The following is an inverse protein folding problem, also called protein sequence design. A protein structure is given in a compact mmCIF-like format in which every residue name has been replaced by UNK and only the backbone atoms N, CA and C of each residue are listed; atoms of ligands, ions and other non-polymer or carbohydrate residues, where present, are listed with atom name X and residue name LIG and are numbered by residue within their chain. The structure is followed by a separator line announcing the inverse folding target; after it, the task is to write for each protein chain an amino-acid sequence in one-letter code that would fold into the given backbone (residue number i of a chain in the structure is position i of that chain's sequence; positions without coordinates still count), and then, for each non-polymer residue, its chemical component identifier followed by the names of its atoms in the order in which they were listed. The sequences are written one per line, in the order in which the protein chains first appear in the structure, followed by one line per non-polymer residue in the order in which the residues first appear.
data_IF_032528941682
#
_entry.id   IF_032528941682
#
_cell.length_a   1.000
_cell.length_b   1.000
_cell.length_c   1.000
_cell.angle_alpha   90.00
_cell.angle_beta   90.00
_cell.angle_gamma   90.00
#
_symmetry.space_group_name_H-M   'P 1'
#
loop_
_entity.id
_entity.type
_entity.pdbx_description
1 polymer ?
#
# COMPACT_ATOMS: atom_id res chain seq x y z
N UNK A 1 -2.36 -2.78 -3.38
CA UNK A 1 -0.97 -3.00 -2.19
C UNK A 1 -0.92 -4.46 -1.41
N UNK A 2 0.24 -4.85 -1.69
CA UNK A 2 0.52 -6.32 -0.58
C UNK A 2 1.33 -6.05 0.75
N UNK A 3 0.63 -6.26 1.93
CA UNK A 3 1.73 -5.63 2.55
C UNK A 3 1.60 -6.94 4.48
N UNK A 4 2.75 -6.88 5.39
CA UNK A 4 2.27 -8.04 5.78
C UNK A 4 1.80 -7.24 6.94
N UNK A 5 0.50 -7.78 7.48
CA UNK A 5 -0.32 -6.48 8.50
C UNK A 5 -0.14 -7.69 9.93
N UNK A 6 0.46 -6.95 10.85
CA UNK A 6 0.65 -7.28 12.10
C UNK A 6 -0.67 -6.61 13.18
N UNK A 7 -1.51 -7.61 14.02
CA UNK A 7 -2.61 -7.30 14.62
C UNK A 7 -2.75 -7.73 15.97
N UNK A 8 -2.99 -7.17 16.85
CA UNK A 8 -3.44 -7.81 18.22
C UNK A 8 -4.69 -7.63 18.16
N UNK A 9 -5.53 -8.93 18.87
CA UNK A 9 -7.04 -8.80 19.07
C UNK A 9 -7.34 -8.78 20.67
N UNK A 10 -7.93 -8.11 20.87
CA UNK A 10 -9.04 -8.38 22.32
C UNK A 10 -10.35 -8.27 22.33
N UNK A 11 -11.03 -9.22 23.46
CA UNK A 11 -12.58 -9.31 23.37
C UNK A 11 -12.52 -9.82 24.69
N UNK A 12 -13.61 -9.65 24.99
CA UNK A 12 -13.87 -10.25 26.62
C UNK A 12 -14.94 -11.75 26.51
N UNK A 13 -15.02 -12.48 26.90
CA UNK A 13 -16.01 -13.65 26.62
C UNK A 13 -15.80 -14.06 28.09
N UNK A 14 -17.80 -13.84 28.74
CA UNK A 14 -17.76 -14.25 30.20
C UNK A 14 -17.95 -15.56 30.51
N UNK A 15 -17.95 -16.64 29.76
CA UNK A 15 -17.89 -17.71 29.71
C UNK A 15 -16.52 -18.56 30.59
N UNK A 16 -15.50 -17.64 30.09
CA UNK A 16 -14.19 -17.83 30.32
C UNK A 16 -13.69 -17.67 31.28
N UNK A 17 -14.55 -17.64 32.15
CA UNK A 17 -14.34 -16.50 33.62
C UNK A 17 -13.88 -17.58 34.97
N UNK A 18 -12.86 -17.71 35.31
CA UNK A 18 -12.47 -18.29 36.80
C UNK A 18 -11.78 -18.16 37.65
N UNK A 19 -12.04 -18.27 39.14
CA UNK A 19 -11.32 -17.64 40.13
C UNK A 19 -9.83 -18.54 40.38
N UNK A 20 -8.43 -17.93 40.02
CA UNK A 20 -7.45 -19.23 40.29
C UNK A 20 -6.99 -19.41 41.67
N UNK A 21 -7.92 -18.93 42.23
CA UNK A 21 -7.69 -19.81 44.14
C UNK A 21 -8.59 -21.23 44.07
N UNK A 22 -9.14 -21.00 43.29
CA UNK A 22 -9.93 -22.54 42.80
C UNK A 22 -8.97 -23.67 42.15
N UNK A 23 -7.92 -22.87 41.17
CA UNK A 23 -7.11 -23.76 39.60
C UNK A 23 -5.64 -23.53 40.37
N UNK A 24 -4.94 -23.35 41.66
CA UNK A 24 -3.79 -23.20 41.75
C UNK A 24 -2.83 -21.98 41.54
N UNK A 25 -3.77 -20.93 41.44
CA UNK A 25 -3.62 -19.84 41.43
C UNK A 25 -2.98 -19.68 39.98
N UNK A 26 -3.55 -20.09 38.81
CA UNK A 26 -3.51 -19.93 37.74
C UNK A 26 -4.35 -18.98 36.97
N UNK A 27 -3.64 -17.59 36.64
CA UNK A 27 -3.98 -16.79 36.08
C UNK A 27 -4.20 -16.21 34.38
N UNK A 28 -3.71 -17.47 33.60
CA UNK A 28 -4.22 -17.41 32.21
C UNK A 28 -3.73 -19.09 31.55
N UNK A 29 -4.11 -19.13 30.52
CA UNK A 29 -4.14 -20.40 29.65
C UNK A 29 -3.72 -19.74 27.83
N UNK A 30 -3.27 -20.85 27.36
CA UNK A 30 -3.20 -20.82 26.07
C UNK A 30 -4.25 -22.06 25.45
N UNK A 31 -5.06 -21.25 24.75
CA UNK A 31 -5.64 -22.42 24.16
C UNK A 31 -6.45 -22.29 22.88
N UNK A 32 -5.79 -23.22 21.72
CA UNK A 32 -6.32 -23.37 20.30
C UNK A 32 -7.31 -22.89 19.52
N UNK A 33 -7.12 -21.72 18.65
CA UNK A 33 -8.67 -20.98 18.13
C UNK A 33 -9.57 -22.29 18.23
N UNK A 34 -9.47 -23.37 17.92
CA UNK A 34 -11.08 -23.93 17.11
C UNK A 34 -11.76 -24.78 19.04
N UNK A 35 -11.12 -23.94 19.99
CA UNK A 35 -11.71 -24.91 21.05
C UNK A 35 -12.66 -23.33 21.94
N UNK A 36 -12.32 -22.55 21.48
CA UNK A 36 -13.21 -21.57 21.81
C UNK A 36 -13.27 -20.09 20.63
N UNK A 37 -14.16 -19.56 21.12
CA UNK A 37 -14.90 -18.98 20.03
C UNK A 37 -14.15 -17.67 20.02
N UNK A 38 -13.62 -17.04 18.34
CA UNK A 38 -13.16 -15.64 18.30
C UNK A 38 -13.97 -15.06 17.10
N UNK A 39 -13.89 -13.83 17.28
CA UNK A 39 -14.52 -12.80 16.93
C UNK A 39 -13.65 -12.92 15.12
N UNK A 40 -14.81 -12.64 14.10
CA UNK A 40 -13.94 -12.95 12.55
C UNK A 40 -14.23 -11.13 12.46
N UNK A 41 -13.12 -11.50 11.68
CA UNK A 41 -12.73 -10.05 10.83
C UNK A 41 -11.98 -10.37 9.72
N UNK A 42 -12.69 -9.78 8.55
CA UNK A 42 -12.41 -10.12 7.36
C UNK A 42 -12.04 -8.72 6.30
N UNK A 43 -10.58 -8.27 5.70
CA UNK A 43 -10.62 -7.68 5.18
C UNK A 43 -11.35 -7.18 3.52
N UNK A 44 -12.32 -6.19 3.75
CA UNK A 44 -12.99 -5.75 2.65
C UNK A 44 -12.99 -5.60 1.09
N UNK A 45 -11.52 -5.71 0.73
CA UNK A 45 -11.24 -5.65 -0.68
C UNK A 45 -9.95 -6.51 -0.99
N UNK A 46 -10.16 -7.55 0.12
CA UNK A 46 -8.90 -8.57 -0.33
C UNK A 46 -8.99 -8.91 -1.89
N UNK A 47 -7.86 -9.12 -2.50
CA UNK A 47 -8.00 -9.99 -3.69
C UNK A 47 -7.47 -10.92 -3.51
N UNK A 48 -7.07 -11.86 -2.50
CA UNK A 48 -6.60 -13.33 -1.30
C UNK A 48 -7.64 -13.31 -0.81
N UNK A 49 -8.93 -14.33 -1.52
CA UNK A 49 -9.60 -15.07 0.06
C UNK A 49 -8.64 -16.18 0.28
N UNK A 50 -7.31 -16.22 0.87
CA UNK A 50 -6.94 -17.58 0.99
C UNK A 50 -6.90 -18.61 1.83
N UNK A 51 -7.68 -19.95 1.67
CA UNK A 51 -8.22 -21.23 2.29
C UNK A 51 -6.88 -21.10 3.11
N UNK A 52 -5.78 -21.29 2.71
CA UNK A 52 -4.57 -21.76 3.56
C UNK A 52 -4.64 -20.59 4.65
N UNK A 53 -4.84 -18.99 4.62
CA UNK A 53 -4.45 -18.72 6.08
C UNK A 53 -5.85 -19.36 6.98
N UNK A 54 -6.81 -19.55 6.52
CA UNK A 54 -7.94 -20.53 7.69
C UNK A 54 -7.05 -21.90 8.20
N UNK A 55 -6.70 -22.37 7.98
CA UNK A 55 -5.55 -23.64 8.26
C UNK A 55 -4.27 -23.29 9.46
N UNK A 56 -3.89 -22.14 8.44
CA UNK A 56 -2.56 -21.26 10.01
C UNK A 56 -3.49 -20.78 10.86
N UNK A 57 -4.29 -20.54 10.89
CA UNK A 57 -5.25 -19.62 12.12
C UNK A 57 -6.11 -20.43 12.91
N UNK A 58 -6.03 -22.02 12.36
CA UNK A 58 -6.79 -22.48 13.66
C UNK A 58 -5.25 -23.69 14.22
N UNK A 59 -4.37 -23.11 14.19
CA UNK A 59 -2.80 -23.62 15.50
C UNK A 59 -2.45 -22.63 16.21
N UNK A 60 -3.18 -21.48 15.81
CA UNK A 60 -3.19 -20.44 16.97
C UNK A 60 -3.49 -20.51 18.36
N UNK A 61 -2.47 -20.22 19.11
CA UNK A 61 -2.33 -19.87 20.55
C UNK A 61 -3.44 -18.23 20.70
N UNK A 62 -4.09 -18.65 21.82
CA UNK A 62 -5.35 -17.34 22.50
C UNK A 62 -4.56 -17.54 24.01
N UNK A 63 -4.11 -16.39 24.32
CA UNK A 63 -4.29 -16.02 25.41
C UNK A 63 -5.20 -15.72 26.18
N UNK A 64 -5.97 -16.66 27.32
CA UNK A 64 -7.06 -16.39 27.92
C UNK A 64 -6.51 -16.02 29.32
N UNK A 65 -7.20 -14.58 29.94
CA UNK A 65 -6.87 -14.78 31.64
C UNK A 65 -8.29 -14.75 32.48
N UNK A 66 -7.96 -15.07 33.72
CA UNK A 66 -9.33 -15.60 34.81
C UNK A 66 -10.00 -14.72 34.41
N UNK A 67 -10.04 -13.47 34.37
CA UNK A 67 -11.06 -12.30 33.84
C UNK A 67 -12.04 -12.43 32.54
N UNK A 68 -11.49 -13.64 31.67
CA UNK A 68 -12.47 -13.45 30.82
C UNK A 68 -11.55 -13.24 29.59
N UNK A 69 -10.66 -12.00 29.66
CA UNK A 69 -10.15 -11.22 28.66
C UNK A 69 -9.23 -12.60 27.59
N UNK A 70 -9.74 -12.42 26.37
CA UNK A 70 -8.79 -12.80 25.68
C UNK A 70 -8.26 -13.01 24.92
N UNK A 71 -6.85 -12.74 24.66
CA UNK A 71 -6.47 -11.77 22.77
C UNK A 71 -5.11 -12.82 22.18
N UNK A 72 -5.08 -12.46 21.34
CA UNK A 72 -3.76 -12.84 20.11
C UNK A 72 -2.88 -12.17 19.22
N UNK A 73 -1.89 -12.04 19.04
CA UNK A 73 -1.31 -11.33 18.50
C UNK A 73 -0.93 -12.23 16.86
N UNK A 74 -0.92 -11.74 15.60
CA UNK A 74 -0.54 -12.71 14.46
C UNK A 74 -0.02 -11.43 13.23
N UNK A 75 0.55 -12.20 12.32
CA UNK A 75 0.62 -11.41 11.10
C UNK A 75 0.31 -12.38 10.46
N UNK A 76 -0.20 -11.18 8.87
CA UNK A 76 -1.21 -11.76 7.74
C UNK A 76 -0.97 -10.77 6.41
N UNK A 77 -0.27 -11.58 5.88
CA UNK A 77 -0.08 -11.15 4.11
C UNK A 77 -1.18 -10.98 3.62
N UNK A 78 -1.58 -9.41 3.40
CA UNK A 78 -2.89 -8.91 3.12
C UNK A 78 -2.49 -8.07 1.87
N UNK A 79 -3.34 -8.97 0.50
CA UNK A 79 -3.24 -7.81 -0.77
C UNK A 79 -4.71 -7.33 -0.68
N UNK A 80 -4.45 -5.94 -0.89
CA UNK A 80 -5.67 -5.17 -1.32
C UNK A 80 -5.68 -4.24 -2.64
N UNK A 81 -6.97 -4.03 -2.97
CA UNK A 81 -7.34 -3.00 -4.12
C UNK A 81 -6.82 -1.45 -3.59
N UNK A 82 -5.77 -1.11 -4.13
CA UNK A 82 -5.83 0.54 -4.01
C UNK A 82 -5.39 1.33 -5.36
N UNK A 83 -6.45 2.41 -5.09
CA UNK A 83 -6.38 3.27 -6.68
C UNK A 83 -4.94 4.01 -6.31
N UNK A 84 -4.14 3.98 -7.49
CA UNK A 84 -3.06 4.84 -7.53
C UNK A 84 -2.96 6.08 -8.46
N UNK A 85 -2.77 6.95 -7.68
CA UNK A 85 -2.67 8.26 -9.02
C UNK A 85 -1.08 8.55 -9.30
N UNK A 86 -1.43 8.74 -10.57
CA UNK A 86 0.01 8.84 -11.26
C UNK A 86 0.68 9.76 -11.61
N UNK A 87 0.03 11.49 -11.42
CA UNK A 87 -0.40 12.46 -12.30
C UNK A 87 1.12 13.22 -11.89
N UNK A 88 1.87 12.34 -10.68
CA UNK A 88 3.00 13.75 -10.29
C UNK A 88 3.79 12.53 -10.50
N UNK A 89 3.94 11.33 -10.65
CA UNK A 89 5.07 10.45 -11.04
C UNK A 89 6.36 11.28 -11.22
N UNK A 90 7.74 10.29 -10.82
CA UNK A 90 7.76 9.39 -10.01
C UNK A 90 7.89 10.09 -8.37
N UNK A 91 6.53 11.12 -8.48
CA UNK A 91 7.25 12.09 -6.98
C UNK A 91 5.68 11.91 -6.38
N UNK A 92 4.89 10.97 -6.77
CA UNK A 92 3.92 11.22 -5.72
C UNK A 92 3.64 10.05 -5.01
N UNK A 93 2.91 10.56 -4.19
CA UNK A 93 2.39 10.30 -2.98
C UNK A 93 1.06 9.33 -3.00
N UNK A 94 0.41 8.15 -2.51
CA UNK A 94 0.09 7.41 -2.41
C UNK A 94 -0.92 7.18 -1.02
N UNK A 95 -2.84 7.22 -1.26
CA UNK A 95 -3.38 6.82 -0.01
C UNK A 95 -4.14 5.42 0.07
N UNK A 96 -3.58 4.34 0.44
CA UNK A 96 -4.18 3.03 0.18
C UNK A 96 -4.58 2.60 1.92
N UNK A 97 -5.94 2.17 1.40
CA UNK A 97 -6.75 1.71 2.39
C UNK A 97 -6.99 0.59 2.78
N UNK A 98 -6.80 -0.37 3.79
CA UNK A 98 -7.29 -1.18 4.38
C UNK A 98 -8.44 -1.33 5.19
N UNK A 99 -9.61 -2.15 5.10
CA UNK A 99 -10.85 -2.08 5.47
C UNK A 99 -10.97 -3.30 6.11
N UNK A 100 -11.19 -3.37 7.63
CA UNK A 100 -11.69 -4.24 7.86
C UNK A 100 -13.04 -4.32 9.07
N UNK A 101 -14.00 -5.37 8.07
CA UNK A 101 -15.37 -5.53 9.19
C UNK A 101 -15.82 -6.73 9.46
N UNK A 102 -17.02 -7.48 9.67
CA UNK A 102 -17.60 -8.68 10.14
C UNK A 102 -18.54 -9.09 9.26
N UNK A 103 -18.16 -10.24 8.22
CA UNK A 103 -19.56 -10.19 7.40
C UNK A 103 -20.84 -11.06 8.24
N UNK A 104 -19.89 -11.59 9.15
CA UNK A 104 -21.07 -12.26 10.12
C UNK A 104 -22.04 -12.32 11.34
N UNK A 105 -21.38 -10.74 11.45
CA UNK A 105 -21.97 -10.09 12.81
C UNK A 105 -22.18 -8.72 12.39
N UNK A 106 -23.64 -8.42 12.94
CA UNK A 106 -24.07 -6.68 12.68
C UNK A 106 -23.32 -6.10 13.92
N UNK A 107 -23.13 -4.75 13.67
CA UNK A 107 -22.64 -3.40 14.93
C UNK A 107 -23.17 -3.97 15.95
N UNK A 108 -24.97 -4.45 16.07
CA UNK A 108 -25.52 -4.11 17.51
C UNK A 108 -24.56 -5.63 18.24
N UNK A 109 -24.20 -6.24 17.90
CA UNK A 109 -24.00 -8.07 18.49
C UNK A 109 -22.35 -8.14 18.48
N UNK A 110 -21.62 -7.23 17.45
CA UNK A 110 -20.38 -7.32 17.40
C UNK A 110 -19.64 -6.00 17.28
N UNK A 111 -19.31 -4.85 18.30
CA UNK A 111 -18.55 -3.93 17.99
C UNK A 111 -17.42 -3.90 17.83
N UNK A 112 -16.19 -3.11 16.82
CA UNK A 112 -15.32 -3.58 16.58
C UNK A 112 -14.59 -1.89 16.88
N UNK A 113 -13.75 -1.78 17.76
CA UNK A 113 -12.72 -0.43 18.19
C UNK A 113 -10.87 -0.63 17.54
N UNK A 114 -10.91 -0.17 16.54
CA UNK A 114 -9.18 0.15 15.96
C UNK A 114 -8.62 0.86 17.14
N UNK A 115 -7.16 0.83 17.33
CA UNK A 115 -6.27 1.23 17.98
C UNK A 115 -4.86 1.11 17.19
N UNK A 116 -4.23 2.28 17.16
CA UNK A 116 -2.77 2.06 16.97
C UNK A 116 -2.24 1.90 17.73
N UNK A 117 -1.05 0.76 17.90
CA UNK A 117 -0.37 0.72 18.83
C UNK A 117 0.69 2.02 19.40
N UNK A 118 0.93 2.35 20.46
CA UNK A 118 1.96 3.21 20.76
C UNK A 118 3.16 3.18 20.69
N UNK A 119 3.58 1.84 20.52
CA UNK A 119 4.77 1.85 20.10
C UNK A 119 5.01 1.52 18.65
N UNK A 120 4.14 1.36 18.11
CA UNK A 120 4.29 1.48 16.51
C UNK A 120 5.21 2.88 15.93
N UNK A 121 6.21 2.00 15.25
CA UNK A 121 7.57 3.22 15.05
C UNK A 121 7.35 3.18 13.71
N UNK A 122 6.56 4.37 12.95
CA UNK A 122 6.84 4.55 11.53
C UNK A 122 7.97 4.53 10.86
N UNK A 123 8.62 4.89 11.47
CA UNK A 123 9.87 5.21 10.80
C UNK A 123 10.90 4.12 9.58
N UNK A 124 10.52 2.79 10.28
CA UNK A 124 10.96 2.32 9.35
C UNK A 124 10.35 1.12 8.85
N UNK A 125 8.92 1.22 8.53
CA UNK A 125 7.79 0.78 7.70
C UNK A 125 7.93 0.98 6.52
N UNK A 126 8.37 0.18 5.55
CA UNK A 126 8.32 0.47 4.09
C UNK A 126 9.17 -0.71 3.19
N UNK A 127 9.22 0.20 2.10
CA UNK A 127 10.50 -0.71 0.54
C UNK A 127 11.21 0.59 0.59
N UNK A 128 12.67 0.36 -0.31
CA UNK A 128 13.54 1.10 -0.79
C UNK A 128 12.76 2.01 -1.84
N UNK A 129 11.55 1.33 -2.57
CA UNK A 129 10.34 2.44 -3.37
C UNK A 129 9.83 2.99 -2.84
N UNK A 130 9.14 2.57 -1.53
CA UNK A 130 8.13 3.05 -0.76
C UNK A 130 8.22 3.54 0.41
N UNK A 131 8.00 4.72 1.17
CA UNK A 131 8.21 5.22 2.64
C UNK A 131 6.41 4.99 2.79
N UNK A 132 6.25 4.70 4.03
CA UNK A 132 5.09 4.99 4.90
C UNK A 132 5.51 6.36 5.84
N UNK A 133 4.54 6.97 5.41
CA UNK A 133 4.58 8.83 6.04
C UNK A 133 3.83 8.41 7.08
N UNK A 134 2.94 8.28 7.17
CA UNK A 134 1.98 7.67 8.03
C UNK A 134 0.71 6.98 8.04
N UNK A 135 -0.42 6.64 9.18
CA UNK A 135 -1.27 5.40 8.96
C UNK A 135 -2.72 6.03 9.97
N UNK A 136 -3.28 6.55 9.31
CA UNK A 136 -4.75 7.05 9.66
C UNK A 136 -5.64 6.06 10.44
N UNK A 137 -6.32 5.75 11.18
CA UNK A 137 -6.83 5.02 11.55
C UNK A 137 -8.70 5.25 11.62
N UNK A 138 -9.71 5.34 10.83
CA UNK A 138 -11.01 5.83 11.04
C UNK A 138 -11.96 4.54 10.89
N UNK A 139 -13.01 4.61 11.97
CA UNK A 139 -14.23 3.62 12.07
C UNK A 139 -15.44 4.70 11.76
N UNK A 140 -15.90 3.95 10.95
CA UNK A 140 -17.01 4.33 10.01
C UNK A 140 -18.19 3.13 10.20
N UNK A 141 -19.25 4.05 10.58
CA UNK A 141 -21.05 3.21 10.31
C UNK A 141 -21.05 3.86 8.79
N UNK A 142 -21.67 2.84 8.54
CA UNK A 142 -22.51 2.53 6.85
C UNK A 142 -23.65 2.36 6.70
N UNK A 143 -24.54 3.12 6.71
CA UNK A 143 -26.07 2.94 6.94
C UNK A 143 -26.51 2.77 5.42
N UNK A 144 -26.67 2.10 4.88
CA UNK A 144 -27.07 1.36 3.69
C UNK A 144 -27.62 0.65 3.73
N UNK A 145 -28.51 0.07 4.73
CA UNK A 145 -29.70 -0.45 4.71
C UNK A 145 -30.33 -0.65 6.22
N UNK A 146 -31.23 -1.55 6.42
CA UNK A 146 -32.18 -1.53 7.58
C UNK A 146 -31.17 -1.74 8.77
N UNK A 147 -29.94 -2.43 8.42
CA UNK A 147 -28.77 -2.59 9.84
C UNK A 147 -27.17 -1.96 9.35
N UNK A 148 -27.25 -0.76 10.65
CA UNK A 148 -25.77 -0.33 10.46
C UNK A 148 -24.60 -1.00 9.84
N UNK A 149 -23.46 -1.33 9.27
CA UNK A 149 -22.52 -1.97 9.26
C UNK A 149 -21.21 -0.93 9.45
N UNK A 150 -20.14 -1.77 10.25
CA UNK A 150 -19.34 -1.26 11.32
C UNK A 150 -17.83 -1.28 10.29
N UNK A 151 -16.91 -0.37 9.81
CA UNK A 151 -16.11 -0.64 8.75
C UNK A 151 -14.97 0.20 9.89
N UNK A 152 -13.75 -0.29 10.35
CA UNK A 152 -12.63 -0.26 10.14
C UNK A 152 -12.01 -0.10 9.76
N UNK A 153 -11.25 1.41 8.71
CA UNK A 153 -10.38 1.88 7.80
C UNK A 153 -8.89 2.02 8.42
N UNK A 154 -7.81 1.52 7.59
CA UNK A 154 -6.89 2.09 8.10
C UNK A 154 -5.72 2.38 6.73
N UNK A 155 -6.03 3.88 6.10
CA UNK A 155 -5.45 4.56 5.33
C UNK A 155 -3.98 4.45 5.74
N UNK A 156 -2.61 4.32 4.95
CA UNK A 156 -1.55 3.69 4.52
C UNK A 156 -1.37 5.17 3.91
N UNK A 157 -0.79 6.11 4.13
CA UNK A 157 -0.34 7.45 3.41
C UNK A 157 1.46 7.02 3.28
N UNK A 158 1.34 6.97 1.82
CA UNK A 158 3.24 6.05 1.57
C UNK A 158 3.42 7.21 -0.07
N UNK A 159 4.83 7.70 0.35
CA UNK A 159 5.23 8.22 -0.71
C UNK A 159 6.24 7.82 -1.19
N UNK A 160 6.53 7.77 -2.68
CA UNK A 160 7.64 6.79 -3.54
C UNK A 160 8.71 7.89 -3.34
N UNK A 161 10.21 7.06 -3.02
CA UNK A 161 11.84 7.80 -3.38
C UNK A 161 11.48 7.27 -4.99
N UNK A 162 12.02 8.45 -5.55
CA UNK A 162 12.09 8.91 -6.76
C UNK A 162 13.42 8.32 -7.13
N UNK A 163 14.82 8.31 -6.43
CA UNK A 163 15.82 8.26 -6.80
C UNK A 163 16.33 7.72 -7.98
N UNK A 164 16.16 6.55 -8.33
CA UNK A 164 16.09 5.50 -9.60
C UNK A 164 15.60 5.98 -10.36
N UNK A 165 14.32 6.93 -10.92
CA UNK A 165 13.90 6.92 -12.04
C UNK A 165 14.14 8.24 -12.19
N UNK A 166 14.69 9.72 -11.53
CA UNK A 166 15.24 10.20 -11.61
C UNK A 166 17.02 10.05 -12.47
N UNK A 167 17.90 9.10 -11.76
CA UNK A 167 18.93 8.75 -12.31
C UNK A 167 19.10 7.93 -13.40
N UNK A 168 18.11 6.90 -13.60
CA UNK A 168 17.59 5.99 -15.28
C UNK A 168 16.85 6.88 -16.02
N UNK A 169 15.98 7.49 -15.87
CA UNK A 169 15.03 7.91 -16.64
C UNK A 169 14.95 9.49 -16.92
N UNK A 170 14.80 10.62 -15.67
CA UNK A 170 14.99 11.11 -16.32
C UNK A 170 16.20 12.31 -16.37
N UNK A 171 17.47 11.46 -16.09
CA UNK A 171 18.49 12.22 -16.59
C UNK A 171 19.34 11.84 -17.36
N UNK A 172 18.78 10.73 -18.25
CA UNK A 172 18.78 10.24 -19.76
C UNK A 172 18.56 11.06 -20.88
N UNK A 173 17.19 10.96 -20.30
CA UNK A 173 16.58 11.95 -21.39
C UNK A 173 16.12 13.38 -21.25
N UNK A 174 16.96 14.09 -20.05
CA UNK A 174 17.61 15.41 -20.22
C UNK A 174 18.81 16.14 -21.11
N UNK A 175 19.57 14.86 -21.08
CA UNK A 175 21.26 14.90 -21.90
C UNK A 175 20.59 14.21 -23.44
N UNK A 176 19.75 14.00 -22.97
CA UNK A 176 19.14 13.18 -25.08
C UNK A 176 18.54 14.57 -25.36
N UNK A 177 17.75 15.17 -24.70
CA UNK A 177 16.95 16.91 -25.11
C UNK A 177 17.86 17.67 -25.83
N UNK A 178 19.33 18.00 -24.31
CA UNK A 178 20.44 18.54 -24.41
C UNK A 178 20.53 18.48 -25.82
N UNK A 179 21.84 17.11 -26.09
CA UNK A 179 22.20 16.97 -27.03
C UNK A 179 21.91 17.28 -28.62
N UNK A 180 20.11 17.00 -28.46
CA UNK A 180 20.28 17.50 -29.78
C UNK A 180 19.53 18.79 -30.29
N UNK A 181 19.21 19.93 -28.92
CA UNK A 181 19.33 20.50 -29.23
C UNK A 181 20.68 21.70 -29.64
N UNK A 182 21.77 21.41 -29.02
CA UNK A 182 22.86 21.36 -29.14
C UNK A 182 23.36 20.78 -30.89
N UNK A 183 23.29 19.69 -31.00
CA UNK A 183 23.22 19.44 -32.22
C UNK A 183 22.87 20.10 -33.80
N UNK A 184 21.29 21.10 -33.24
CA UNK A 184 20.75 21.50 -33.94
C UNK A 184 21.26 23.30 -34.21
N UNK A 185 21.88 23.71 -33.35
CA UNK A 185 22.21 24.70 -33.09
C UNK A 185 24.04 24.90 -33.50
N UNK A 186 24.68 23.64 -33.99
CA UNK A 186 25.80 23.83 -34.59
C UNK A 186 26.59 24.21 -35.98
N UNK A 187 26.89 25.04 -36.57
CA UNK A 187 27.17 25.72 -37.14
C UNK A 187 27.49 24.75 -38.36
N UNK A 188 26.44 25.08 -39.87
CA UNK A 188 26.64 24.18 -40.97
C UNK A 188 27.90 24.13 -41.72
N UNK A 189 28.78 24.80 -41.18
CA UNK A 189 30.43 24.62 -41.40
C UNK A 189 31.13 23.37 -41.21
N UNK A 190 30.93 23.06 -39.59
CA UNK A 190 31.53 21.50 -39.28
C UNK A 190 30.57 20.45 -39.01
N UNK A 191 29.35 20.22 -39.38
CA UNK A 191 28.50 19.42 -39.58
C UNK A 191 27.38 19.18 -40.70
N UNK A 192 27.68 18.16 -41.31
CA UNK A 192 26.48 17.43 -42.51
C UNK A 192 25.40 17.57 -42.20
N UNK A 193 24.49 18.19 -43.25
CA UNK A 193 22.77 18.34 -43.19
C UNK A 193 22.44 16.63 -42.83
N UNK A 194 23.35 16.22 -43.57
CA UNK A 194 22.81 14.61 -43.05
C UNK A 194 23.02 14.08 -42.01
N UNK A 195 23.87 14.44 -41.05
CA UNK A 195 24.26 13.85 -39.92
C UNK A 195 23.31 14.54 -38.55
N UNK A 196 22.97 15.72 -39.15
CA UNK A 196 21.79 16.54 -38.52
C UNK A 196 20.57 15.65 -38.22
N UNK A 197 20.39 15.03 -39.40
CA UNK A 197 19.10 14.38 -39.77
C UNK A 197 19.57 13.27 -38.94
N UNK A 198 20.34 12.19 -39.66
CA UNK A 198 20.67 11.23 -38.37
C UNK A 198 20.73 10.80 -36.68
N UNK A 199 21.27 12.65 -36.56
CA UNK A 199 20.86 12.83 -35.13
C UNK A 199 19.18 12.93 -34.80
N UNK A 200 18.64 13.48 -35.09
CA UNK A 200 17.27 13.39 -35.47
C UNK A 200 16.44 12.27 -35.15
N UNK A 201 16.50 11.67 -36.04
CA UNK A 201 16.33 10.09 -36.29
C UNK A 201 16.49 9.11 -34.71
N UNK A 202 17.95 9.45 -34.49
CA UNK A 202 18.74 8.73 -33.41
C UNK A 202 17.88 9.27 -32.39
N UNK A 203 17.37 10.31 -32.09
CA UNK A 203 16.61 11.25 -30.72
C UNK A 203 15.40 10.31 -30.74
N UNK A 204 14.75 10.44 -32.18
CA UNK A 204 13.41 9.88 -31.98
C UNK A 204 13.17 8.63 -31.43
N UNK A 205 14.14 7.60 -32.12
CA UNK A 205 14.32 6.23 -31.71
C UNK A 205 14.52 5.93 -29.92
N UNK A 206 15.36 7.15 -29.32
CA UNK A 206 15.49 7.15 -27.96
C UNK A 206 14.73 6.97 -27.08
N UNK A 207 14.11 8.17 -27.71
CA UNK A 207 12.84 8.86 -27.14
C UNK A 207 11.38 7.86 -26.65
N UNK A 208 11.56 6.94 -27.94
CA UNK A 208 10.22 6.13 -28.22
C UNK A 208 10.73 4.72 -27.22
N UNK A 209 12.09 4.11 -26.91
CA UNK A 209 12.25 3.36 -26.18
C UNK A 209 12.34 3.82 -24.88
N UNK A 210 12.57 4.95 -24.02
CA UNK A 210 12.53 5.74 -23.28
C UNK A 210 10.94 5.28 -22.60
N UNK A 211 10.09 5.85 -23.54
CA UNK A 211 8.48 5.97 -23.51
C UNK A 211 8.18 4.67 -23.17
N UNK A 212 8.58 3.59 -24.22
CA UNK A 212 8.31 1.88 -23.72
C UNK A 212 8.73 1.74 -22.32
N UNK A 213 9.97 1.99 -21.81
CA UNK A 213 10.18 1.58 -20.60
C UNK A 213 9.31 1.87 -19.35
N UNK A 214 8.90 3.38 -19.60
CA UNK A 214 7.70 4.22 -18.65
C UNK A 214 6.85 3.39 -18.69
N UNK A 215 6.52 3.25 -19.82
CA UNK A 215 4.75 2.23 -20.29
C UNK A 215 4.90 1.02 -19.81
N UNK A 216 5.69 -0.06 -19.59
CA UNK A 216 5.91 -1.04 -18.70
C UNK A 216 6.02 -0.50 -17.33
N UNK A 217 6.60 0.09 -16.61
CA UNK A 217 6.62 0.74 -15.33
C UNK A 217 5.34 1.51 -14.79
N UNK A 218 4.62 1.57 -15.51
CA UNK A 218 3.25 2.77 -15.38
C UNK A 218 1.96 1.75 -15.37
N UNK A 219 1.27 1.40 -14.22
CA UNK A 219 0.00 1.06 -14.35
C UNK A 219 -0.95 1.91 -15.22
N UNK A 220 -1.49 1.15 -16.17
CA UNK A 220 -2.25 1.61 -16.93
C UNK A 220 -3.60 2.26 -16.59
N UNK A 221 -3.73 3.75 -15.88
CA UNK A 221 -4.97 5.15 -15.76
C UNK A 221 -5.40 5.37 -17.05
N UNK A 222 -6.54 5.99 -16.48
CA UNK A 222 -6.91 7.39 -17.54
C UNK A 222 -6.18 8.19 -17.46
N UNK A 223 -5.33 8.48 -17.16
CA UNK A 223 -4.73 9.89 -16.47
C UNK A 223 -2.87 9.79 -16.97
N UNK A 224 -2.64 10.70 -17.92
CA UNK A 224 -1.32 10.33 -18.05
C UNK A 224 -0.06 11.14 -17.23
N UNK A 225 0.50 10.37 -16.83
CA UNK A 225 1.69 11.29 -15.82
C UNK A 225 2.57 12.51 -16.57
N UNK A 226 2.88 13.27 -15.74
CA UNK A 226 3.15 14.59 -15.99
C UNK A 226 4.97 14.42 -16.72
N UNK A 227 5.69 12.93 -16.56
CA UNK A 227 6.81 12.67 -17.06
C UNK A 227 6.44 11.94 -18.28
N UNK A 228 5.51 11.45 -18.72
CA UNK A 228 5.02 10.90 -19.52
C UNK A 228 4.80 12.06 -20.81
N UNK A 229 3.87 13.05 -20.35
CA UNK A 229 3.77 14.48 -21.27
C UNK A 229 5.01 15.23 -21.64
N UNK A 230 6.11 15.21 -20.29
CA UNK A 230 7.24 16.12 -20.42
C UNK A 230 8.36 15.73 -21.73
N UNK A 231 8.35 14.32 -21.53
CA UNK A 231 8.98 13.52 -22.78
C UNK A 231 8.26 13.14 -24.05
N UNK A 232 7.26 12.98 -24.08
CA UNK A 232 6.20 13.26 -25.49
C UNK A 232 6.43 14.63 -25.94
N UNK A 233 6.17 16.11 -25.35
CA UNK A 233 6.46 17.35 -25.69
C UNK A 233 8.39 17.74 -25.95
N UNK A 234 9.21 16.56 -25.40
CA UNK A 234 10.45 16.77 -25.79
C UNK A 234 11.69 17.81 -24.64
N UNK A 235 10.99 18.61 -23.70
CA UNK A 235 11.64 19.23 -22.59
C UNK A 235 10.72 19.50 -21.19
N UNK A 236 11.29 20.19 -20.40
CA UNK A 236 10.78 20.47 -18.90
C UNK A 236 10.01 21.38 -19.46
N UNK A 237 8.29 21.36 -20.27
CA UNK A 237 7.83 22.74 -19.98
C UNK A 237 7.29 23.21 -18.38
N UNK A 238 7.68 24.91 -18.71
CA UNK A 238 7.61 25.58 -17.09
C UNK A 238 5.99 24.99 -16.75
N UNK A 239 5.29 25.09 -17.03
CA UNK A 239 3.95 24.44 -16.41
C UNK A 239 3.64 23.09 -15.97
N UNK A 240 5.22 22.25 -16.18
CA UNK A 240 4.18 20.98 -15.63
C UNK A 240 5.43 20.92 -14.20
N UNK A 241 6.14 21.63 -14.03
CA UNK A 241 6.53 21.55 -12.21
C UNK A 241 5.43 22.40 -11.24
#
# INVERSE_FOLDING_TARGET
MTAIFEYAMTWADERLIWDPQEFDSIDHIYVLRSNVWVPEITPFDSLEQNYDQKKISMQLLFQINYNGFASFYTSVVTSVVCRIDVTFFPFDQQNCSLKLLSYSFYNYEMGMQNAISKDFQISNVGSDEWEVTDVLSYSELLFNSSEPVQINEFTFLMKRNPSYYIALIITPSFVLTFLCIAGLFTSPLVVDDLEKFCMGLTTIMSTAVMIGIVAENIPKTKVLPKLTKAILIGGPSAHVF
#
